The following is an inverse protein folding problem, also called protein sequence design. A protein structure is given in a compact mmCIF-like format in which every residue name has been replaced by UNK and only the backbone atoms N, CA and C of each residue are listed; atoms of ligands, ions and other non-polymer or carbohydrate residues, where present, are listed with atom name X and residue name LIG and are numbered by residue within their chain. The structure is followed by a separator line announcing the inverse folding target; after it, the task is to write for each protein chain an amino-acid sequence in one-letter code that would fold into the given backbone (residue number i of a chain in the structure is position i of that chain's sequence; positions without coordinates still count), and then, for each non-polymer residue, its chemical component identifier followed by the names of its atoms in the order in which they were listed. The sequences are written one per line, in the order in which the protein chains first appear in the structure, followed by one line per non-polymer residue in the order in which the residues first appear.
data_IF_453444764160
#
_entry.id   IF_453444764160
#
_cell.length_a   1.000
_cell.length_b   1.000
_cell.length_c   1.000
_cell.angle_alpha   90.00
_cell.angle_beta   90.00
_cell.angle_gamma   90.00
#
_symmetry.space_group_name_H-M   'P 1'
#
loop_
_entity.id
_entity.type
_entity.pdbx_description
1 polymer ?
#
# COMPACT_ATOMS: atom_id res chain seq x y z
N UNK A 1 -12.10 -28.16 -15.28
CA UNK A 1 -12.85 -26.72 -15.07
C UNK A 1 -12.01 -25.26 -14.23
N UNK A 2 -12.20 -23.95 -14.80
CA UNK A 2 -11.60 -23.15 -14.31
C UNK A 2 -12.19 -23.04 -12.75
N UNK A 3 -10.76 -22.89 -11.97
CA UNK A 3 -10.76 -23.09 -10.82
C UNK A 3 -12.24 -22.94 -9.78
N UNK A 4 -12.80 -23.67 -9.24
CA UNK A 4 -13.69 -23.45 -8.43
C UNK A 4 -13.91 -22.15 -7.19
N UNK A 5 -12.23 -21.64 -6.71
CA UNK A 5 -12.25 -20.52 -6.23
C UNK A 5 -12.26 -19.30 -6.70
N UNK A 6 -11.55 -19.60 -8.17
CA UNK A 6 -11.89 -18.49 -8.88
C UNK A 6 -13.08 -17.92 -8.87
N UNK A 7 -14.25 -19.07 -9.45
CA UNK A 7 -15.50 -18.23 -9.80
C UNK A 7 -16.38 -18.22 -8.63
N UNK A 8 -15.96 -18.75 -7.02
CA UNK A 8 -16.50 -18.13 -5.52
C UNK A 8 -15.67 -16.60 -5.42
N UNK A 9 -14.88 -16.41 -6.09
CA UNK A 9 -13.96 -14.89 -5.95
C UNK A 9 -14.70 -13.83 -7.19
N UNK A 10 -14.92 -14.37 -8.20
CA UNK A 10 -15.42 -13.53 -9.49
C UNK A 10 -16.73 -13.39 -8.58
N UNK A 11 -17.72 -14.09 -8.43
CA UNK A 11 -18.69 -13.85 -7.31
C UNK A 11 -19.14 -12.54 -6.61
N UNK A 12 -18.23 -12.97 -5.59
CA UNK A 12 -17.88 -11.99 -4.66
C UNK A 12 -17.40 -10.38 -4.93
N UNK A 13 -16.58 -10.83 -6.28
CA UNK A 13 -16.05 -9.45 -6.69
C UNK A 13 -17.15 -8.32 -7.50
N UNK A 14 -18.10 -9.18 -7.57
CA UNK A 14 -19.41 -8.76 -8.48
C UNK A 14 -20.74 -8.40 -7.73
N UNK A 15 -20.38 -8.81 -6.34
CA UNK A 15 -21.64 -8.54 -5.49
C UNK A 15 -21.35 -7.45 -4.67
N UNK A 16 -19.71 -7.08 -4.87
CA UNK A 16 -18.52 -6.15 -4.22
C UNK A 16 -19.03 -4.64 -4.97
N UNK A 17 -18.85 -4.93 -6.38
CA UNK A 17 -18.81 -4.23 -7.32
C UNK A 17 -20.12 -3.32 -7.30
N UNK A 18 -21.26 -4.40 -7.37
CA UNK A 18 -22.88 -3.73 -7.33
C UNK A 18 -23.09 -2.89 -6.00
N UNK A 19 -22.50 -3.40 -5.07
CA UNK A 19 -22.60 -2.90 -3.80
C UNK A 19 -21.86 -1.22 -3.74
N UNK A 20 -21.07 -1.15 -4.65
CA UNK A 20 -19.98 0.01 -4.49
C UNK A 20 -21.22 0.92 -5.60
N UNK A 21 -22.15 0.37 -6.50
CA UNK A 21 -22.81 1.11 -7.33
C UNK A 21 -23.88 1.27 -7.06
N UNK A 22 -24.30 0.94 -5.70
CA UNK A 22 -25.57 1.50 -4.87
C UNK A 22 -24.93 2.75 -4.08
N UNK A 23 -23.77 2.74 -3.35
CA UNK A 23 -23.42 3.89 -2.66
C UNK A 23 -23.12 5.32 -3.46
N UNK A 24 -22.48 5.17 -4.96
CA UNK A 24 -22.15 5.85 -6.19
C UNK A 24 -23.53 6.35 -6.34
N UNK A 25 -24.62 6.16 -6.20
CA UNK A 25 -25.50 5.90 -6.80
C UNK A 25 -26.64 6.66 -5.97
N UNK A 26 -26.75 6.63 -4.97
CA UNK A 26 -27.15 7.29 -3.81
C UNK A 26 -26.40 8.83 -3.63
N UNK A 27 -24.81 8.82 -3.51
CA UNK A 27 -24.03 10.23 -3.92
C UNK A 27 -24.91 11.30 -4.81
N UNK A 28 -24.58 10.70 -6.21
CA UNK A 28 -25.45 11.18 -6.87
C UNK A 28 -27.16 11.49 -7.09
N UNK A 29 -27.74 10.70 -6.40
CA UNK A 29 -29.62 11.41 -6.43
C UNK A 29 -29.46 12.16 -5.06
N UNK A 30 -28.95 11.99 -4.16
CA UNK A 30 -28.85 13.00 -2.80
C UNK A 30 -27.95 14.03 -3.51
N UNK A 31 -27.17 14.44 -4.67
CA UNK A 31 -26.57 15.80 -5.05
C UNK A 31 -25.02 15.93 -4.55
N UNK A 32 -24.64 14.64 -3.60
CA UNK A 32 -23.44 15.02 -3.04
C UNK A 32 -21.71 14.45 -3.91
N UNK A 33 -22.11 14.13 -4.77
CA UNK A 33 -21.48 13.57 -5.69
C UNK A 33 -20.41 14.70 -6.02
N UNK A 34 -20.50 15.90 -6.20
CA UNK A 34 -19.23 17.07 -6.24
C UNK A 34 -19.00 17.63 -5.24
N UNK A 35 -18.98 17.08 -3.51
CA UNK A 35 -18.50 17.06 -2.63
C UNK A 35 -18.03 16.02 -1.77
N UNK A 36 -18.22 14.91 -2.53
CA UNK A 36 -17.66 13.96 -2.00
C UNK A 36 -16.39 13.07 -2.55
N UNK A 37 -14.88 13.24 -1.84
CA UNK A 37 -13.63 12.07 -2.65
C UNK A 37 -14.17 10.50 -2.37
N UNK A 38 -14.43 9.62 -3.43
CA UNK A 38 -14.25 8.35 -3.30
C UNK A 38 -12.73 7.99 -3.52
N UNK A 39 -12.34 7.11 -2.27
CA UNK A 39 -11.18 6.32 -2.91
C UNK A 39 -11.48 5.01 -2.61
N UNK A 40 -11.29 4.03 -3.82
CA UNK A 40 -11.09 2.45 -3.44
C UNK A 40 -10.20 1.65 -3.68
N UNK A 41 -9.20 0.99 -2.86
CA UNK A 41 -8.45 0.33 -2.72
C UNK A 41 -8.40 -0.67 -2.10
N UNK A 42 -7.38 -1.97 -2.41
CA UNK A 42 -7.00 -3.08 -1.45
C UNK A 42 -6.55 -2.99 -0.65
N UNK A 43 -6.49 -3.50 0.50
CA UNK A 43 -5.40 -3.44 1.24
C UNK A 43 -4.46 -4.23 1.62
N UNK A 44 -3.98 -5.29 0.55
CA UNK A 44 -2.87 -6.19 -0.01
C UNK A 44 -3.01 -6.37 -1.28
N UNK A 45 -1.75 -7.04 -1.72
CA UNK A 45 -2.21 -8.21 -2.64
C UNK A 45 -2.92 -9.50 -2.60
N UNK A 46 -3.55 -9.90 -4.07
CA UNK A 46 -4.41 -11.11 -3.74
C UNK A 46 -3.44 -12.55 -3.34
N UNK A 47 -4.41 -13.15 -2.84
CA UNK A 47 -4.15 -14.56 -2.41
C UNK A 47 -4.18 -15.56 -3.27
N UNK A 48 -3.30 -16.01 -3.93
CA UNK A 48 -3.26 -16.70 -5.37
C UNK A 48 -3.84 -18.06 -5.09
N UNK A 49 -4.03 -18.45 -3.45
CA UNK A 49 -4.34 -19.75 -3.42
C UNK A 49 -5.44 -19.95 -3.28
N UNK A 50 -6.02 -18.58 -3.24
CA UNK A 50 -7.49 -18.52 -2.84
C UNK A 50 -8.27 -17.83 -4.11
N UNK A 51 -7.41 -18.25 -5.29
CA UNK A 51 -8.30 -18.10 -6.76
C UNK A 51 -7.80 -16.57 -7.15
N UNK A 52 -7.39 -15.86 -6.35
CA UNK A 52 -6.56 -14.21 -6.85
C UNK A 52 -6.06 -14.40 -8.41
N UNK A 53 -5.55 -13.77 -9.03
CA UNK A 53 -4.89 -13.09 -9.78
C UNK A 53 -4.22 -11.99 -9.96
N UNK A 54 -2.81 -12.02 -10.04
CA UNK A 54 -1.89 -10.78 -9.63
C UNK A 54 -1.22 -10.65 -10.60
N UNK A 55 -1.46 -11.47 -11.74
CA UNK A 55 -0.41 -10.92 -13.02
C UNK A 55 -0.04 -9.73 -13.94
N UNK A 56 0.60 -8.99 -14.18
CA UNK A 56 1.72 -9.81 -14.16
C UNK A 56 2.60 -9.57 -12.71
N UNK A 57 2.06 -8.74 -11.74
CA UNK A 57 2.84 -9.04 -10.38
C UNK A 57 3.27 -10.56 -9.97
N UNK A 58 4.97 -10.14 -9.25
CA UNK A 58 5.01 -11.52 -8.53
C UNK A 58 4.65 -12.07 -7.53
N UNK A 59 4.47 -12.90 -6.93
CA UNK A 59 3.30 -13.20 -5.92
C UNK A 59 2.49 -12.89 -5.77
N UNK A 60 1.84 -12.79 -4.03
CA UNK A 60 0.44 -12.54 -3.76
C UNK A 60 0.84 -11.83 -2.16
N UNK A 61 -0.40 -11.82 -1.77
CA UNK A 61 -0.39 -11.89 -0.13
C UNK A 61 0.34 -12.11 0.76
N UNK A 62 1.06 -11.47 1.88
CA UNK A 62 2.23 -11.95 2.52
C UNK A 62 3.43 -11.93 2.03
N UNK A 63 3.80 -11.31 1.30
CA UNK A 63 5.32 -10.89 0.57
C UNK A 63 5.63 -9.61 0.03
N UNK A 64 6.66 -9.37 0.11
CA UNK A 64 7.46 -7.67 -0.32
C UNK A 64 7.41 -7.64 -1.81
N UNK A 65 6.93 -8.58 -2.41
CA UNK A 65 7.07 -8.54 -3.75
C UNK A 65 5.67 -7.58 -4.49
N UNK A 66 6.30 -7.27 -5.59
CA UNK A 66 4.93 -6.52 -6.34
C UNK A 66 3.94 -7.00 -6.19
N UNK A 67 3.15 -8.36 -6.00
CA UNK A 67 2.03 -8.66 -6.14
C UNK A 67 1.57 -8.64 -4.68
N UNK A 68 2.47 -8.95 -3.82
CA UNK A 68 2.24 -8.58 -2.37
C UNK A 68 1.56 -7.03 -1.84
N UNK A 69 2.13 -5.88 -2.39
CA UNK A 69 2.26 -4.57 -1.96
C UNK A 69 1.53 -3.53 -2.92
N UNK A 70 1.37 -4.06 -4.10
CA UNK A 70 1.19 -3.33 -5.61
C UNK A 70 -0.16 -3.84 -5.73
N UNK A 71 -1.14 -2.72 -4.91
CA UNK A 71 -2.73 -2.74 -5.12
C UNK A 71 -3.87 -2.00 -6.41
N UNK A 72 -4.87 -2.40 -6.81
CA UNK A 72 -5.61 -1.51 -7.60
C UNK A 72 -6.25 -0.29 -6.67
N UNK A 73 -5.99 0.58 -7.16
CA UNK A 73 -6.65 2.25 -6.46
C UNK A 73 -6.99 2.64 -7.22
N UNK A 74 -8.93 3.46 -7.20
CA UNK A 74 -9.11 4.62 -7.89
C UNK A 74 -9.85 5.78 -7.14
N UNK A 75 -9.52 6.97 -7.35
CA UNK A 75 -9.79 7.96 -6.80
C UNK A 75 -11.00 8.50 -7.86
N UNK A 76 -11.71 9.32 -7.17
CA UNK A 76 -13.17 10.00 -7.85
C UNK A 76 -13.35 11.07 -6.59
N UNK A 77 -12.92 12.36 -7.65
CA UNK A 77 -13.50 13.49 -6.84
C UNK A 77 -14.03 14.27 -7.98
N UNK A 78 -15.08 14.33 -8.43
CA UNK A 78 -16.09 15.48 -9.56
C UNK A 78 -15.49 16.98 -9.46
N UNK A 79 -15.13 17.15 -10.85
CA UNK A 79 -14.57 18.73 -10.80
C UNK A 79 -13.27 18.71 -9.48
N UNK A 80 -12.90 18.04 -9.16
CA UNK A 80 -11.33 18.13 -8.20
C UNK A 80 -10.64 17.18 -9.07
N UNK A 81 -10.94 16.42 -9.29
CA UNK A 81 -9.84 15.32 -9.90
C UNK A 81 -10.03 15.23 -11.43
N UNK A 82 -9.37 15.12 -12.58
CA UNK A 82 -9.77 14.53 -13.66
C UNK A 82 -10.27 13.53 -13.84
N UNK A 83 -11.07 13.32 -14.49
CA UNK A 83 -11.70 11.94 -15.24
C UNK A 83 -10.98 11.15 -16.41
N UNK A 84 -11.40 9.95 -15.79
CA UNK A 84 -10.18 8.83 -16.60
C UNK A 84 -9.00 9.07 -16.75
N UNK A 85 -8.20 9.73 -15.75
CA UNK A 85 -6.91 9.79 -15.98
C UNK A 85 -6.41 9.06 -15.29
N UNK A 86 -4.70 8.58 -15.55
CA UNK A 86 -3.82 7.32 -15.11
C UNK A 86 -2.85 8.03 -14.08
N UNK A 87 -3.01 8.27 -13.25
CA UNK A 87 -1.42 8.42 -12.28
C UNK A 87 -0.51 7.96 -12.42
N UNK A 88 0.70 8.23 -12.55
CA UNK A 88 2.25 7.82 -12.57
C UNK A 88 2.88 8.36 -10.90
N UNK A 89 2.12 8.85 -10.06
CA UNK A 89 2.71 8.92 -8.78
C UNK A 89 2.76 7.72 -8.01
N UNK A 90 3.82 7.37 -7.23
CA UNK A 90 3.80 6.25 -6.28
C UNK A 90 3.11 6.97 -5.10
N UNK A 91 2.32 6.19 -4.78
CA UNK A 91 1.40 6.28 -3.95
C UNK A 91 1.40 5.52 -2.80
N UNK A 92 1.46 5.43 -1.44
CA UNK A 92 1.72 4.67 0.07
C UNK A 92 0.29 4.79 0.46
N UNK A 93 -0.24 3.79 1.34
CA UNK A 93 -1.05 3.84 2.21
C UNK A 93 -1.00 4.65 3.34
N UNK A 94 0.19 4.88 3.89
CA UNK A 94 0.86 6.53 4.84
C UNK A 94 0.63 7.95 4.07
N UNK A 95 -0.08 8.04 2.82
CA UNK A 95 0.18 8.96 2.19
C UNK A 95 -1.22 9.55 2.15
N UNK A 96 -2.10 8.38 2.60
CA UNK A 96 -3.83 8.74 2.29
C UNK A 96 -4.08 9.24 3.20
N UNK A 97 -3.52 10.05 4.65
CA UNK A 97 -3.99 10.61 5.99
C UNK A 97 -3.51 12.30 5.89
N UNK A 98 -2.35 12.53 5.25
CA UNK A 98 -1.80 13.68 4.89
C UNK A 98 -2.79 14.43 2.85
N UNK A 99 -2.62 13.37 2.57
CA UNK A 99 -3.49 13.57 1.12
C UNK A 99 -4.80 13.77 1.27
N UNK A 100 -5.81 13.47 2.32
CA UNK A 100 -6.99 13.79 2.36
C UNK A 100 -7.25 15.05 3.09
N UNK A 101 -6.77 14.82 3.97
CA UNK A 101 -6.18 15.68 4.75
C UNK A 101 -6.10 17.48 3.91
N UNK A 102 -4.96 16.85 2.88
CA UNK A 102 -5.01 18.44 2.36
C UNK A 102 -5.98 18.25 1.22
N UNK A 103 -6.86 17.49 1.00
CA UNK A 103 -8.42 17.28 0.02
C UNK A 103 -9.48 18.55 0.43
N UNK A 104 -9.19 18.63 2.16
CA UNK A 104 -10.39 19.08 2.65
C UNK A 104 -9.88 20.68 2.85
N UNK A 105 -8.37 21.30 2.83
CA UNK A 105 -8.17 22.08 2.84
C UNK A 105 -7.25 22.77 4.41
N UNK A 106 -7.11 21.20 4.83
CA UNK A 106 -6.32 21.01 6.76
C UNK A 106 -5.11 20.97 5.99
N UNK A 107 -4.46 21.06 7.33
CA UNK A 107 -3.05 20.38 7.91
C UNK A 107 -3.02 19.90 8.86
N UNK A 108 -1.51 19.17 9.05
CA UNK A 108 -1.66 17.91 10.22
C UNK A 108 -1.37 19.08 11.33
N UNK A 109 -2.37 18.72 12.80
CA UNK A 109 -1.75 19.08 14.09
C UNK A 109 -1.11 18.38 15.04
N UNK A 110 -0.66 16.88 14.71
CA UNK A 110 0.15 16.75 15.45
C UNK A 110 1.24 16.90 15.76
N UNK A 111 2.30 16.80 16.62
CA UNK A 111 4.08 17.22 16.49
C UNK A 111 4.89 15.95 16.21
N UNK A 112 4.23 14.76 16.04
CA UNK A 112 5.05 14.21 15.26
C UNK A 112 5.15 14.03 13.55
N UNK A 113 6.55 13.68 13.44
CA UNK A 113 6.33 13.56 11.70
C UNK A 113 5.52 12.49 10.87
N UNK A 114 4.53 13.44 9.63
CA UNK A 114 4.11 12.20 8.95
C UNK A 114 5.52 11.32 8.03
N UNK A 115 4.55 9.85 8.05
CA UNK A 115 5.88 9.24 7.00
C UNK A 115 5.30 9.19 5.85
N UNK A 116 3.96 9.67 5.20
CA UNK A 116 3.38 9.89 4.13
C UNK A 116 3.62 11.30 3.60
N UNK A 117 3.56 11.64 2.23
CA UNK A 117 3.33 12.61 1.31
C UNK A 117 1.94 12.80 1.06
N UNK A 118 1.80 14.47 1.27
CA UNK A 118 0.26 15.07 0.82
C UNK A 118 0.46 14.68 -0.60
N UNK A 119 -0.06 14.02 -1.69
CA UNK A 119 -0.20 14.31 -2.81
C UNK A 119 -1.60 14.77 -3.39
N UNK A 120 -1.92 15.53 -2.62
CA UNK A 120 -3.65 16.44 -3.28
C UNK A 120 -3.09 17.38 -4.44
N UNK A 121 -1.87 17.88 -3.88
CA UNK A 121 -1.43 18.62 -5.47
C UNK A 121 -1.58 18.20 -6.70
N UNK A 122 -0.60 16.83 -6.30
CA UNK A 122 -0.54 16.02 -7.85
C UNK A 122 -2.08 15.47 -8.30
N UNK A 123 -2.57 15.04 -7.47
CA UNK A 123 -4.05 14.31 -7.85
C UNK A 123 -5.21 15.67 -8.12
N UNK A 124 -4.86 16.81 -7.83
CA UNK A 124 -5.95 18.02 -8.20
C UNK A 124 -5.02 18.68 -10.00
N UNK A 125 -4.24 18.00 -10.41
CA UNK A 125 -3.30 18.72 -11.44
C UNK A 125 -1.76 19.18 -11.61
N UNK A 126 -1.78 18.66 -10.20
CA UNK A 126 0.56 18.97 -10.64
C UNK A 126 1.21 18.26 -10.83
N UNK A 127 2.11 18.49 -11.27
CA UNK A 127 3.17 17.11 -12.02
C UNK A 127 3.35 16.53 -10.21
N UNK A 128 4.26 15.58 -11.04
CA UNK A 128 4.76 14.10 -10.36
C UNK A 128 5.53 14.71 -9.15
N UNK A 129 5.70 14.51 -7.86
CA UNK A 129 6.01 15.00 -7.06
C UNK A 129 7.33 13.69 -6.52
N UNK A 130 8.34 14.43 -6.47
CA UNK A 130 9.35 13.34 -5.82
C UNK A 130 9.16 13.07 -4.47
N UNK A 131 9.97 11.82 -3.93
CA UNK A 131 9.39 10.90 -3.21
C UNK A 131 11.06 10.54 -2.10
N UNK A 132 11.38 10.82 -1.08
CA UNK A 132 11.78 9.51 -0.41
C UNK A 132 11.74 8.18 -0.72
N UNK A 133 12.71 6.98 -0.02
CA UNK A 133 12.33 5.75 -0.36
C UNK A 133 11.08 5.19 0.39
N UNK A 134 10.48 4.43 0.03
CA UNK A 134 9.24 3.48 0.17
C UNK A 134 10.24 2.38 1.05
N UNK A 135 9.69 1.98 2.70
CA UNK A 135 9.99 1.00 3.16
C UNK A 135 8.50 -0.01 3.44
N UNK A 136 9.13 -1.33 3.04
CA UNK A 136 7.95 -2.64 3.48
C UNK A 136 8.96 -3.91 4.58
N UNK A 137 7.81 -4.16 5.44
CA UNK A 137 8.33 -5.09 6.22
C UNK A 137 7.40 -6.05 5.92
N UNK A 138 7.76 -7.52 6.08
CA UNK A 138 6.81 -8.72 5.42
C UNK A 138 7.61 -9.87 6.59
N UNK A 139 6.74 -9.98 7.34
CA UNK A 139 6.97 -11.75 8.30
C UNK A 139 6.23 -12.52 7.39
N UNK A 140 6.74 -13.33 6.93
CA UNK A 140 6.07 -14.75 6.51
C UNK A 140 5.89 -15.26 7.77
N UNK A 141 4.22 -15.71 7.78
CA UNK A 141 4.03 -17.21 8.40
C UNK A 141 3.92 -18.24 7.87
N UNK A 142 4.38 -18.84 6.66
CA UNK A 142 4.76 -20.22 6.01
C UNK A 142 5.87 -20.46 5.79
N UNK A 143 6.66 -19.38 5.63
CA UNK A 143 8.05 -19.86 5.62
C UNK A 143 8.61 -18.34 6.43
N UNK A 144 9.89 -19.53 7.41
CA UNK A 144 10.93 -18.83 8.62
C UNK A 144 11.70 -17.87 8.37
N UNK A 145 11.38 -16.75 7.27
CA UNK A 145 11.79 -15.76 6.52
C UNK A 145 10.98 -14.13 7.22
N UNK A 146 11.96 -13.11 7.04
CA UNK A 146 11.84 -12.06 7.28
C UNK A 146 12.05 -11.31 5.73
N UNK A 147 11.61 -10.71 5.09
CA UNK A 147 11.41 -10.25 4.14
C UNK A 147 10.90 -8.68 4.19
N UNK A 148 12.52 -7.46 3.72
CA UNK A 148 12.70 -5.75 3.35
C UNK A 148 12.43 -5.97 2.14
N UNK A 149 11.78 -4.67 1.43
CA UNK A 149 11.66 -4.02 0.36
C UNK A 149 11.90 -2.49 0.32
N UNK A 150 12.70 -1.87 -0.25
CA UNK A 150 13.33 -0.61 -0.53
C UNK A 150 12.49 -0.28 -1.59
N UNK A 151 11.58 0.83 -2.16
CA UNK A 151 11.25 1.17 -3.45
C UNK A 151 11.90 2.70 -3.58
N UNK A 152 12.41 3.06 -4.29
CA UNK A 152 12.81 4.54 -4.80
C UNK A 152 13.25 4.47 -6.33
N UNK A 153 12.17 5.82 -6.66
CA UNK A 153 11.60 5.96 -7.81
C UNK A 153 11.20 4.52 -8.64
N UNK A 154 12.18 3.83 -10.05
CA UNK A 154 12.03 2.66 -10.84
C UNK A 154 12.84 1.74 -10.38
N UNK A 155 13.40 1.98 -8.93
CA UNK A 155 14.25 0.91 -7.91
C UNK A 155 13.77 0.07 -7.14
N UNK A 156 13.60 -1.08 -7.27
CA UNK A 156 13.57 -2.10 -5.91
C UNK A 156 14.22 -3.02 -5.79
N UNK A 157 14.56 -2.83 -4.07
CA UNK A 157 15.49 -3.88 -3.74
C UNK A 157 14.69 -4.73 -2.49
N UNK A 158 14.92 -5.65 -3.23
CA UNK A 158 14.12 -6.68 -1.98
C UNK A 158 15.51 -7.37 -0.91
N UNK A 159 15.08 -7.44 0.75
CA UNK A 159 15.96 -8.08 1.53
C UNK A 159 15.44 -9.30 2.00
N UNK A 160 15.84 -10.56 2.08
CA UNK A 160 15.58 -11.86 2.52
C UNK A 160 16.14 -12.39 3.86
N UNK A 161 15.83 -12.57 5.21
CA UNK A 161 17.06 -12.71 6.56
C UNK A 161 15.78 -13.84 6.79
N UNK A 162 16.37 -15.12 6.88
CA UNK A 162 15.86 -16.27 6.96
C UNK A 162 16.46 -16.61 8.82
N UNK A 163 15.33 -16.74 9.04
CA UNK A 163 15.30 -17.36 10.51
C UNK A 163 16.27 -18.46 10.96
N UNK A 164 17.23 -18.19 11.91
CA UNK A 164 18.34 -19.53 12.24
C UNK A 164 19.31 -18.99 11.20
N UNK A 165 19.30 -18.65 10.09
CA UNK A 165 20.83 -18.81 9.43
C UNK A 165 21.11 -16.87 9.05
N UNK A 166 22.85 -17.08 9.61
CA UNK A 166 23.06 -15.78 9.43
C UNK A 166 23.26 -15.22 8.15
N UNK A 167 23.26 -13.87 7.65
CA UNK A 167 22.86 -13.37 6.52
C UNK A 167 21.79 -13.28 6.18
N UNK A 168 21.72 -12.71 5.04
CA UNK A 168 20.45 -11.84 4.05
C UNK A 168 21.17 -12.32 2.64
N UNK A 169 20.04 -13.16 1.90
CA UNK A 169 19.38 -12.49 0.39
C UNK A 169 19.36 -11.49 -0.02
N UNK A 170 20.22 -10.41 -1.02
CA UNK A 170 19.52 -9.44 -2.00
C UNK A 170 19.12 -9.27 -2.89
N UNK A 171 18.03 -9.06 -4.04
CA UNK A 171 17.88 -8.34 -5.12
C UNK A 171 17.74 -7.40 -5.41
N UNK A 172 17.92 -7.04 -6.83
CA UNK A 172 17.65 -5.64 -7.43
C UNK A 172 17.00 -5.53 -8.52
N UNK A 173 15.58 -5.00 -8.54
CA UNK A 173 14.66 -5.51 -10.06
C UNK A 173 14.69 -3.41 -10.10
N UNK A 174 14.60 -3.72 -11.49
CA UNK A 174 14.24 -2.18 -12.04
C UNK A 174 13.07 -2.45 -12.84
N UNK A 175 11.65 -1.75 -11.99
CA UNK A 175 10.34 -2.05 -12.16
C UNK A 175 9.48 -1.51 -13.48
N UNK A 176 10.41 -0.36 -13.97
CA UNK A 176 9.92 0.44 -14.89
C UNK A 176 9.93 -0.78 -16.32
N UNK A 177 11.13 -1.53 -16.30
CA UNK A 177 11.15 -2.80 -17.53
C UNK A 177 10.99 -3.92 -16.95
N UNK A 178 10.63 -4.26 -16.14
CA UNK A 178 10.83 -5.42 -14.91
C UNK A 178 9.35 -5.46 -14.36
N UNK A 179 8.26 -5.38 -14.35
CA UNK A 179 7.62 -4.71 -13.14
C UNK A 179 6.80 -6.54 -12.60
N UNK A 180 7.33 -7.68 -12.91
CA UNK A 180 7.23 -8.84 -12.82
C UNK A 180 8.26 -9.14 -12.14
N UNK A 181 9.32 -8.19 -11.63
CA UNK A 181 10.09 -8.79 -11.07
C UNK A 181 11.45 -10.23 -11.26
N UNK A 182 11.11 -10.06 -12.24
CA UNK A 182 11.78 -11.52 -12.98
C UNK A 182 13.42 -11.60 -13.18
N UNK A 183 13.45 -10.47 -13.00
CA UNK A 183 15.40 -10.56 -13.70
C UNK A 183 15.87 -9.58 -12.32
N UNK A 184 16.89 -10.38 -11.18
CA UNK A 184 17.77 -9.92 -10.54
C UNK A 184 18.55 -9.11 -11.59
N UNK A 185 18.92 -7.75 -11.09
CA UNK A 185 20.17 -6.59 -11.88
C UNK A 185 21.17 -6.49 -11.11
N UNK A 186 20.80 -7.16 -9.69
CA UNK A 186 21.85 -6.54 -8.62
C UNK A 186 23.36 -6.21 -8.92
N UNK A 187 24.06 -7.64 -10.04
CA UNK A 187 25.14 -7.43 -9.66
C UNK A 187 25.69 -6.93 -11.13
N UNK A 188 24.73 -6.15 -12.08
CA UNK A 188 25.25 -5.46 -13.20
C UNK A 188 25.27 -3.33 -12.53
N UNK A 189 24.07 -3.56 -11.40
CA UNK A 189 24.27 -2.71 -10.87
C UNK A 189 24.97 -2.35 -9.60
N UNK A 190 25.86 -2.68 -8.93
CA UNK A 190 26.58 -2.55 -7.47
C UNK A 190 26.26 -1.08 -6.93
N UNK A 191 26.16 -0.27 -7.92
CA UNK A 191 26.26 0.91 -7.12
C UNK A 191 24.86 1.43 -6.85
N UNK A 192 23.80 1.29 -7.82
CA UNK A 192 22.28 1.13 -6.73
C UNK A 192 22.43 0.09 -6.00
N UNK A 193 22.38 -0.77 -5.64
CA UNK A 193 22.23 -2.09 -5.18
C UNK A 193 22.75 -1.55 -3.46
N UNK A 194 24.16 -0.58 -3.63
CA UNK A 194 25.07 -0.25 -2.28
C UNK A 194 23.74 1.05 -1.69
N UNK A 195 23.27 1.62 -2.70
CA UNK A 195 22.31 2.32 -2.12
C UNK A 195 21.49 2.37 -1.32
N UNK A 196 20.72 1.46 -2.21
CA UNK A 196 19.41 0.95 -1.78
C UNK A 196 19.36 0.06 -0.20
N UNK A 197 20.49 -0.47 -0.08
CA UNK A 197 20.84 -1.17 0.65
C UNK A 197 21.02 -0.94 2.17
N UNK A 198 22.13 0.18 1.68
CA UNK A 198 22.34 1.60 3.06
C UNK A 198 21.29 2.13 3.48
N UNK A 199 20.14 2.74 2.26
CA UNK A 199 18.90 3.31 3.22
C UNK A 199 17.79 1.93 4.21
N UNK A 200 17.87 0.83 3.71
CA UNK A 200 17.47 -0.04 4.20
C UNK A 200 18.24 -0.40 5.53
N UNK A 201 19.34 -0.52 5.58
CA UNK A 201 20.24 -0.44 6.82
C UNK A 201 19.25 0.49 7.62
N UNK A 202 19.50 2.12 7.40
CA UNK A 202 19.56 3.42 8.25
C UNK A 202 18.44 2.99 8.32
N UNK A 203 16.88 2.20 7.67
CA UNK A 203 15.51 2.16 8.25
C UNK A 203 15.19 1.18 9.56
N UNK A 204 16.06 0.15 9.48
CA UNK A 204 16.11 -0.74 10.04
C UNK A 204 16.77 -0.33 11.26
N UNK A 205 17.43 0.83 11.76
CA UNK A 205 18.10 0.78 12.68
C UNK A 205 17.16 1.56 13.44
N UNK A 206 15.87 2.43 12.80
CA UNK A 206 15.18 3.00 13.45
C UNK A 206 14.56 2.31 14.47
N UNK A 207 14.19 1.19 14.17
CA UNK A 207 13.16 0.12 14.95
C UNK A 207 14.52 -0.75 15.71
N UNK A 208 14.84 -0.47 17.00
CA UNK A 208 15.63 -1.69 17.87
C UNK A 208 15.18 -2.84 18.39
N UNK A 209 15.46 -3.66 18.56
CA UNK A 209 15.53 -5.02 18.30
C UNK A 209 14.67 -5.06 19.70
N UNK A 210 13.31 -6.17 19.54
CA UNK A 210 12.36 -6.60 20.46
C UNK A 210 11.22 -5.92 19.48
N UNK A 211 10.32 -6.91 18.70
CA UNK A 211 9.25 -7.23 18.29
C UNK A 211 8.24 -6.34 19.50
N UNK A 212 7.59 -5.21 19.30
CA UNK A 212 6.22 -4.85 19.78
C UNK A 212 5.35 -6.47 19.20
N UNK A 213 5.24 -7.41 19.92
CA UNK A 213 4.03 -8.45 19.61
C UNK A 213 3.05 -7.52 19.34
N UNK A 214 2.13 -7.52 18.46
CA UNK A 214 0.96 -6.56 18.34
C UNK A 214 0.14 -8.07 19.54
N UNK A 215 -0.51 -7.86 19.90
CA UNK A 215 -1.71 -9.14 20.99
C UNK A 215 -2.95 -8.25 20.19
N UNK A 216 -3.55 -9.32 19.29
CA UNK A 216 -5.19 -9.28 19.01
C UNK A 216 -6.18 -9.16 19.89
N UNK A 217 -5.60 -9.08 21.29
CA UNK A 217 -6.14 -8.69 22.54
C UNK A 217 -5.85 -7.67 22.75
N UNK A 218 -6.87 -6.72 23.11
CA UNK A 218 -6.65 -5.13 23.16
C UNK A 218 -6.29 -5.04 24.54
N UNK A 219 -5.48 -3.89 24.67
CA UNK A 219 -5.31 -3.59 25.94
C UNK A 219 -6.37 -3.95 26.99
N UNK A 220 -5.84 -4.11 27.87
CA UNK A 220 -6.85 -4.52 29.47
C UNK A 220 -7.96 -3.77 29.61
N UNK A 221 -7.69 -2.28 29.58
CA UNK A 221 -7.90 -1.16 29.86
C UNK A 221 -9.00 -0.42 28.64
N UNK A 222 -8.85 -1.16 27.21
CA UNK A 222 -9.84 -0.44 25.93
C UNK A 222 -11.40 -1.05 26.13
N UNK A 223 -12.13 0.30 26.30
CA UNK A 223 -13.47 -0.22 26.25
C UNK A 223 -13.73 0.39 24.56
N UNK A 224 -14.69 -0.42 23.58
CA UNK A 224 -14.80 0.36 22.46
C UNK A 224 -16.03 1.32 22.65
N UNK A 225 -16.11 1.89 22.05
CA UNK A 225 -17.17 3.18 22.54
C UNK A 225 -18.31 2.58 22.01
N UNK A 226 -19.67 2.67 22.54
CA UNK A 226 -21.03 2.61 22.14
C UNK A 226 -21.41 3.31 20.82
N UNK A 227 -20.73 4.44 20.60
CA UNK A 227 -21.06 4.79 18.95
C UNK A 227 -19.51 5.64 18.54
N UNK A 228 -18.88 5.23 17.94
CA UNK A 228 -17.97 5.91 16.97
C UNK A 228 -18.05 7.22 16.49
N UNK A 229 -19.26 6.97 15.61
CA UNK A 229 -19.41 8.43 15.27
C UNK A 229 -20.00 9.56 16.49
N UNK A 230 -20.32 9.20 17.33
CA UNK A 230 -20.11 10.06 18.64
C UNK A 230 -18.54 10.76 19.64
N UNK A 231 -18.12 9.18 19.54
CA UNK A 231 -16.93 9.42 19.60
C UNK A 231 -15.12 10.24 18.98
N UNK A 232 -15.69 10.18 17.72
CA UNK A 232 -15.01 10.59 16.83
C UNK A 232 -15.01 12.50 16.77
N UNK A 233 -16.52 12.78 17.67
CA UNK A 233 -16.20 14.53 17.51
C UNK A 233 -16.22 15.15 18.60
N UNK A 234 -15.50 14.50 19.55
CA UNK A 234 -14.68 14.82 21.05
C UNK A 234 -13.21 15.60 20.52
N UNK A 235 -13.71 16.78 20.22
CA UNK A 235 -12.59 18.10 19.66
C UNK A 235 -13.11 18.84 19.54
#
# INVERSE_FOLDING_TARGET
MPNARLRVLAGAIDAMDAAVGQVLAVLDSEGLAKDTLVLFLSDNGGALAQGSDNSPLRAGKGTAYEGGIRVPAAIRFPGRVAAGAKSQQVLAVTDLFPTLLGAVGGTPQGKKPLDGLNLWPQLSGATVLAREPLFFGVKSNERADFRYAVLHGEWKLIRTVEQGKAGAAEYLFHLASDPAEAKDVRDANPGKARELSAALDQWLALHPDGDILSSVRPHPGWIPPKDYAAAARSD
#
